data_IF_197228105604
#
_entry.id   IF_197228105604
#
_cell.length_a   1.000
_cell.length_b   1.000
_cell.length_c   1.000
_cell.angle_alpha   90.00
_cell.angle_beta   90.00
_cell.angle_gamma   90.00
#
_symmetry.space_group_name_H-M   'P 1'
#
loop_
_entity.id
_entity.type
_entity.pdbx_description
1 polymer ?
#
# COMPACT_ATOMS: atom_id res chain seq x y z
N UNK A 1 12.82 -13.08 -25.79
CA UNK A 1 13.47 -12.07 -25.46
C UNK A 1 12.73 -10.98 -24.87
N UNK A 2 11.58 -10.16 -26.11
CA UNK A 2 10.37 -9.22 -25.53
C UNK A 2 9.77 -9.31 -23.89
N UNK A 3 9.46 -10.57 -24.18
CA UNK A 3 8.39 -11.34 -23.11
C UNK A 3 8.94 -11.31 -22.02
N UNK A 4 10.04 -11.38 -21.61
CA UNK A 4 10.78 -11.58 -20.33
C UNK A 4 10.71 -10.22 -19.93
N UNK A 5 10.94 -9.00 -20.53
CA UNK A 5 11.54 -7.35 -20.21
C UNK A 5 9.94 -7.04 -19.42
N UNK A 6 9.00 -7.31 -20.09
CA UNK A 6 7.74 -6.95 -19.62
C UNK A 6 7.52 -7.21 -18.42
N UNK A 7 7.63 -8.80 -17.97
CA UNK A 7 7.59 -9.37 -16.81
C UNK A 7 8.47 -8.62 -15.73
N UNK A 8 9.52 -8.54 -16.14
CA UNK A 8 10.45 -7.91 -15.09
C UNK A 8 10.26 -6.11 -14.75
N UNK A 9 9.32 -5.62 -15.65
CA UNK A 9 8.77 -4.17 -15.58
C UNK A 9 7.88 -3.76 -14.37
N UNK A 10 7.09 -5.10 -14.53
CA UNK A 10 5.88 -6.06 -13.95
C UNK A 10 6.33 -6.02 -12.43
N UNK A 11 7.07 -6.41 -12.20
CA UNK A 11 7.22 -7.00 -10.82
C UNK A 11 7.97 -5.84 -10.08
N UNK A 12 9.18 -4.89 -11.02
CA UNK A 12 9.61 -3.92 -10.34
C UNK A 12 8.63 -2.89 -9.73
N UNK A 13 7.22 -2.83 -10.70
CA UNK A 13 6.57 -1.78 -10.20
C UNK A 13 5.54 -2.82 -9.08
N UNK A 14 5.64 -3.80 -8.65
CA UNK A 14 5.05 -4.40 -7.54
C UNK A 14 5.18 -4.73 -6.12
N UNK A 15 6.78 -4.64 -6.83
CA UNK A 15 7.87 -4.20 -5.22
C UNK A 15 8.55 -3.06 -5.09
N UNK A 16 8.73 -2.15 -5.66
CA UNK A 16 9.20 -0.45 -5.25
C UNK A 16 8.22 0.03 -4.61
N UNK A 17 8.49 0.51 -3.83
CA UNK A 17 6.92 1.80 -3.64
C UNK A 17 6.10 1.27 -3.35
N UNK A 18 5.60 0.10 -2.87
CA UNK A 18 4.43 -0.21 -2.70
C UNK A 18 4.41 -1.27 -1.27
N UNK A 19 3.41 -1.18 -0.49
CA UNK A 19 3.45 -2.23 0.38
C UNK A 19 3.71 -3.87 -0.05
N UNK A 20 4.47 -4.30 1.10
CA UNK A 20 4.80 -5.76 0.97
C UNK A 20 4.71 -6.19 2.11
N UNK A 21 3.97 -7.59 2.01
CA UNK A 21 3.88 -8.45 3.36
C UNK A 21 5.01 -9.54 2.82
N UNK A 22 6.21 -9.56 3.00
CA UNK A 22 6.88 -10.15 2.79
C UNK A 22 8.30 -9.70 4.17
N UNK A 23 8.86 -10.55 4.21
CA UNK A 23 10.09 -10.75 5.18
C UNK A 23 11.07 -9.63 4.31
N UNK A 24 11.90 -8.71 4.88
CA UNK A 24 12.64 -8.06 4.55
C UNK A 24 13.64 -8.55 3.80
N UNK A 25 14.73 -9.56 4.20
CA UNK A 25 15.58 -10.16 3.50
C UNK A 25 14.57 -10.73 1.82
N UNK A 26 14.13 -11.24 1.74
CA UNK A 26 13.41 -11.80 0.43
C UNK A 26 12.84 -10.34 -0.23
N UNK A 27 12.54 -9.50 0.40
CA UNK A 27 12.08 -8.27 -0.58
C UNK A 27 13.51 -7.74 -0.80
N UNK A 28 14.83 -7.83 -0.05
CA UNK A 28 16.23 -7.56 -0.54
C UNK A 28 16.84 -8.01 -1.58
N UNK A 29 16.60 -9.43 -1.33
CA UNK A 29 16.50 -10.45 -2.86
C UNK A 29 16.30 -10.59 -3.96
N UNK A 30 14.59 -10.31 -4.15
CA UNK A 30 13.95 -9.95 -4.80
C UNK A 30 14.52 -8.12 -6.09
N UNK A 31 14.69 -7.41 -4.57
CA UNK A 31 15.10 -5.62 -5.64
C UNK A 31 16.47 -6.08 -5.90
N UNK A 32 17.44 -6.58 -4.99
CA UNK A 32 18.67 -7.24 -6.09
C UNK A 32 18.62 -7.86 -7.17
N UNK A 33 18.13 -8.89 -7.01
CA UNK A 33 17.79 -9.54 -8.57
C UNK A 33 17.31 -8.85 -9.68
N UNK A 34 16.20 -7.35 -9.42
CA UNK A 34 15.63 -6.61 -10.26
C UNK A 34 16.52 -5.58 -10.78
N UNK A 35 18.02 -5.20 -10.10
CA UNK A 35 18.42 -4.55 -10.10
C UNK A 35 19.88 -4.65 -11.15
N UNK A 36 20.49 -6.13 -10.73
CA UNK A 36 21.32 -7.03 -11.52
C UNK A 36 20.52 -7.38 -12.82
N UNK A 37 19.33 -7.42 -12.95
CA UNK A 37 19.33 -8.14 -14.70
C UNK A 37 18.94 -6.11 -15.04
N UNK A 38 18.49 -5.64 -14.37
CA UNK A 38 18.68 -3.92 -15.23
C UNK A 38 20.09 -3.45 -15.02
N UNK A 39 20.94 -4.04 -14.72
CA UNK A 39 22.30 -3.84 -14.93
C UNK A 39 23.12 -4.56 -15.92
N UNK A 40 21.99 -5.71 -16.84
CA UNK A 40 22.68 -6.74 -17.68
C UNK A 40 23.80 -7.83 -17.08
N UNK A 41 23.49 -7.60 -15.72
CA UNK A 41 24.32 -9.30 -15.38
C UNK A 41 23.37 -10.38 -15.51
N UNK A 42 24.13 -11.27 -16.48
CA UNK A 42 23.45 -12.74 -16.38
C UNK A 42 23.37 -13.62 -15.45
N UNK A 43 22.55 -13.32 -14.69
CA UNK A 43 21.87 -14.46 -13.69
C UNK A 43 22.52 -16.17 -14.33
N UNK A 44 22.91 -17.21 -13.58
CA UNK A 44 23.55 -18.63 -13.90
C UNK A 44 21.63 -19.21 -14.09
N UNK A 45 21.42 -19.92 -15.36
CA UNK A 45 19.95 -20.50 -15.31
C UNK A 45 19.80 -21.41 -14.50
N UNK A 46 20.75 -21.85 -13.71
CA UNK A 46 20.57 -22.80 -12.50
C UNK A 46 18.88 -22.73 -11.37
N UNK A 47 19.28 -20.92 -10.95
CA UNK A 47 17.89 -20.52 -10.75
C UNK A 47 16.62 -20.20 -11.69
N UNK A 48 16.63 -20.65 -12.90
CA UNK A 48 15.36 -20.76 -13.44
C UNK A 48 14.62 -21.97 -13.95
N UNK A 49 15.45 -23.07 -13.88
CA UNK A 49 15.12 -24.49 -13.64
C UNK A 49 14.03 -24.62 -12.02
N UNK A 50 12.65 -24.15 -12.40
CA UNK A 50 12.22 -24.68 -11.80
C UNK A 50 11.47 -26.01 -12.36
N UNK A 51 11.86 -27.05 -11.82
CA UNK A 51 11.76 -28.62 -12.34
C UNK A 51 9.89 -28.53 -12.26
N UNK A 52 9.79 -28.52 -13.41
CA UNK A 52 8.28 -28.78 -13.83
C UNK A 52 7.57 -30.07 -13.16
N UNK A 53 7.46 -30.55 -12.03
CA UNK A 53 6.97 -31.50 -10.61
C UNK A 53 6.17 -32.01 -11.16
N UNK A 54 5.07 -31.23 -12.67
CA UNK A 54 4.35 -31.85 -12.75
C UNK A 54 4.20 -33.23 -13.26
N UNK A 55 3.50 -34.49 -12.47
CA UNK A 55 3.51 -35.15 -12.80
C UNK A 55 3.72 -35.41 -14.67
N UNK A 56 4.94 -36.28 -14.76
CA UNK A 56 4.74 -36.44 -16.16
C UNK A 56 4.35 -37.98 -16.08
N UNK A 57 3.21 -38.29 -15.97
CA UNK A 57 2.66 -39.10 -16.30
C UNK A 57 2.09 -39.66 -17.89
N UNK A 58 3.04 -39.80 -18.28
CA UNK A 58 2.74 -40.05 -20.22
C UNK A 58 1.22 -40.94 -20.10
N UNK A 59 0.22 -40.43 -19.53
CA UNK A 59 -0.83 -41.26 -20.55
C UNK A 59 -0.48 -42.61 -21.86
N UNK A 60 -0.67 -43.45 -21.48
CA UNK A 60 -0.45 -44.96 -22.42
C UNK A 60 -1.19 -44.62 -23.81
N UNK A 61 -0.84 -44.87 -24.73
CA UNK A 61 -1.47 -44.29 -26.34
C UNK A 61 -3.12 -44.57 -26.07
N UNK A 62 -3.64 -45.58 -25.02
CA UNK A 62 -5.05 -45.78 -25.08
C UNK A 62 -5.34 -45.55 -23.87
N UNK A 63 -5.89 -44.86 -23.06
CA UNK A 63 -5.66 -44.55 -21.38
C UNK A 63 -7.30 -45.31 -21.30
N UNK A 64 -7.15 -46.08 -20.00
CA UNK A 64 -8.19 -46.59 -19.32
C UNK A 64 -9.24 -45.42 -19.28
N UNK A 65 -10.23 -45.48 -18.04
CA UNK A 65 -11.13 -44.71 -17.30
C UNK A 65 -10.43 -44.10 -16.15
N UNK A 66 -9.47 -45.05 -15.76
CA UNK A 66 -9.27 -45.16 -14.44
C UNK A 66 -8.07 -44.39 -14.57
N UNK A 67 -7.05 -44.30 -15.31
CA UNK A 67 -5.90 -43.56 -15.79
C UNK A 67 -6.21 -42.25 -16.10
N UNK A 68 -6.76 -42.09 -16.54
CA UNK A 68 -7.24 -40.85 -17.40
C UNK A 68 -7.66 -40.05 -15.55
N UNK A 69 -8.48 -40.42 -14.82
CA UNK A 69 -8.81 -40.16 -13.69
C UNK A 69 -7.75 -39.92 -12.43
N UNK A 70 -6.87 -40.90 -12.76
CA UNK A 70 -5.14 -40.79 -11.96
C UNK A 70 -5.00 -39.59 -12.05
N UNK A 71 -4.37 -39.63 -13.55
CA UNK A 71 -3.92 -38.40 -14.30
C UNK A 71 -4.58 -37.06 -13.70
N UNK A 72 -5.65 -36.66 -13.75
CA UNK A 72 -6.28 -35.83 -13.66
C UNK A 72 -6.41 -35.19 -12.15
N UNK A 73 -6.44 -36.28 -11.38
CA UNK A 73 -6.00 -35.91 -9.56
C UNK A 73 -4.15 -35.71 -9.57
N UNK A 74 -3.79 -36.40 -10.04
CA UNK A 74 -2.14 -35.63 -9.70
C UNK A 74 -2.05 -34.25 -10.53
N UNK A 75 -2.47 -34.04 -11.53
CA UNK A 75 -2.37 -32.78 -12.46
C UNK A 75 -2.80 -31.64 -11.82
N UNK A 76 -3.81 -32.11 -10.70
CA UNK A 76 -5.16 -30.77 -9.93
C UNK A 76 -4.06 -30.83 -8.78
N UNK A 77 -3.55 -31.72 -8.12
CA UNK A 77 -2.92 -31.45 -6.88
C UNK A 77 -3.80 -32.76 -5.62
N UNK A 78 -4.80 -33.07 -6.27
CA UNK A 78 -5.95 -34.46 -5.80
C UNK A 78 -5.09 -35.86 -5.34
N UNK A 79 -5.27 -36.24 -4.12
CA UNK A 79 -4.52 -37.24 -3.16
C UNK A 79 -5.39 -38.93 -4.37
N UNK A 80 -4.40 -39.39 -4.10
CA UNK A 80 -5.10 -40.51 -5.38
C UNK A 80 -6.25 -41.22 -5.21
N UNK A 81 -6.52 -41.15 -3.66
CA UNK A 81 -8.06 -41.27 -3.23
C UNK A 81 -9.40 -40.51 -3.50
N UNK A 82 -9.32 -39.21 -3.97
CA UNK A 82 -9.56 -38.33 -4.59
C UNK A 82 -10.12 -37.46 -3.76
N UNK A 83 -10.46 -37.13 -2.31
CA UNK A 83 -10.56 -37.21 -1.17
C UNK A 83 -10.01 -35.60 -0.57
N UNK A 84 -8.68 -35.28 -0.46
CA UNK A 84 -7.61 -34.50 -0.18
C UNK A 84 -7.39 -33.67 -1.44
N UNK A 85 -7.43 -32.54 -1.72
CA UNK A 85 -6.42 -31.30 -2.52
C UNK A 85 -5.52 -30.91 -1.57
N UNK A 86 -4.29 -30.89 -2.49
CA UNK A 86 -3.42 -30.11 -2.01
C UNK A 86 -2.52 -29.03 -2.78
N UNK A 87 -2.66 -27.99 -2.13
CA UNK A 87 -2.15 -26.52 -2.75
C UNK A 87 -1.18 -25.98 -1.99
N UNK A 88 0.29 -25.82 -3.09
CA UNK A 88 1.53 -25.92 -2.81
C UNK A 88 1.79 -23.83 -2.49
N UNK A 89 1.89 -23.71 -0.99
CA UNK A 89 1.72 -21.96 -0.83
C UNK A 89 3.19 -21.95 -0.32
N UNK A 90 4.34 -21.58 -1.40
CA UNK A 90 5.42 -21.60 -1.41
C UNK A 90 6.05 -20.84 -1.89
N UNK A 91 7.35 -20.29 -1.83
CA UNK A 91 8.55 -19.07 -2.61
C UNK A 91 7.39 -17.87 -2.64
N UNK A 92 8.02 -17.18 -2.94
CA UNK A 92 7.38 -15.39 -3.12
C UNK A 92 6.08 -15.65 -3.80
N UNK A 93 5.07 -15.09 -2.55
CA UNK A 93 3.80 -14.93 -3.39
C UNK A 93 3.33 -13.53 -4.27
N UNK A 94 2.44 -13.67 -5.10
CA UNK A 94 2.20 -12.41 -6.27
C UNK A 94 1.03 -12.66 -6.76
N UNK A 95 0.08 -11.22 -6.76
CA UNK A 95 -1.19 -11.29 -7.37
C UNK A 95 -1.64 -12.12 -8.39
N UNK A 96 -0.76 -12.10 -9.28
CA UNK A 96 -1.45 -12.55 -10.52
C UNK A 96 -0.40 -13.70 -11.12
N UNK A 97 -1.18 -14.52 -11.98
CA UNK A 97 -0.51 -15.32 -12.88
C UNK A 97 -0.07 -15.45 -14.24
N UNK A 98 1.20 -14.95 -14.12
CA UNK A 98 1.75 -15.03 -15.94
C UNK A 98 3.59 -15.90 -15.73
N UNK A 99 3.70 -15.79 -16.82
CA UNK A 99 5.00 -17.22 -17.12
C UNK A 99 5.92 -16.48 -16.91
N UNK A 100 6.23 -15.38 -16.51
CA UNK A 100 7.66 -14.69 -15.60
C UNK A 100 7.36 -14.65 -14.34
N UNK A 101 5.97 -14.80 -13.71
CA UNK A 101 6.19 -15.43 -11.91
C UNK A 101 6.12 -16.75 -11.93
N UNK A 102 5.50 -17.89 -12.95
CA UNK A 102 5.60 -19.10 -12.94
C UNK A 102 6.88 -19.03 -12.87
N UNK A 103 8.13 -18.94 -14.10
CA UNK A 103 9.66 -19.13 -14.35
C UNK A 103 10.71 -18.64 -13.17
N UNK A 104 9.87 -17.96 -12.41
CA UNK A 104 10.78 -17.41 -10.94
C UNK A 104 10.24 -18.56 -10.01
N UNK A 105 9.82 -19.18 -9.90
CA UNK A 105 9.00 -19.95 -8.86
C UNK A 105 8.09 -19.46 -8.00
N UNK A 106 7.78 -18.52 -8.59
CA UNK A 106 6.39 -17.48 -7.52
C UNK A 106 5.12 -18.59 -7.49
N UNK A 107 4.38 -18.23 -6.50
CA UNK A 107 3.35 -18.92 -6.17
C UNK A 107 2.17 -17.46 -6.25
N UNK A 108 1.11 -17.52 -7.64
CA UNK A 108 0.39 -16.78 -7.36
C UNK A 108 -1.22 -16.76 -6.38
N UNK A 109 -1.92 -15.62 -6.01
CA UNK A 109 -3.11 -16.05 -5.25
C UNK A 109 -4.17 -16.50 -6.42
N UNK A 110 -4.07 -15.77 -7.99
CA UNK A 110 -5.14 -16.38 -8.72
C UNK A 110 -5.13 -17.93 -9.42
N UNK A 111 -3.45 -18.51 -9.38
CA UNK A 111 -3.52 -19.74 -9.41
C UNK A 111 -4.33 -20.48 -8.30
N UNK A 112 -3.72 -20.05 -7.17
CA UNK A 112 -4.16 -20.90 -5.52
C UNK A 112 -5.75 -20.91 -5.71
N UNK A 113 -6.31 -20.22 -6.03
CA UNK A 113 -7.55 -19.84 -6.34
C UNK A 113 -8.33 -20.60 -7.29
N UNK A 114 -8.00 -20.44 -8.36
CA UNK A 114 -8.19 -21.22 -9.73
C UNK A 114 -7.91 -23.15 -9.53
N UNK A 115 -6.87 -23.00 -8.78
CA UNK A 115 -6.75 -24.60 -8.61
C UNK A 115 -7.55 -25.26 -7.64
N UNK A 116 -8.01 -24.76 -6.69
CA UNK A 116 -8.96 -24.77 -5.47
C UNK A 116 -10.07 -24.94 -5.90
N UNK A 117 -10.69 -23.96 -7.06
CA UNK A 117 -12.29 -24.61 -7.65
C UNK A 117 -12.45 -25.39 -8.64
N UNK A 118 -11.26 -25.84 -9.49
CA UNK A 118 -11.10 -27.26 -9.87
C UNK A 118 -11.15 -28.27 -9.17
N UNK A 119 -10.10 -28.03 -7.76
CA UNK A 119 -10.11 -29.35 -7.14
C UNK A 119 -11.91 -29.26 -6.20
N UNK A 120 -12.30 -28.01 -5.78
CA UNK A 120 -13.85 -28.26 -5.21
C UNK A 120 -14.73 -28.87 -6.42
N UNK A 121 -14.83 -28.51 -7.49
CA UNK A 121 -15.39 -29.24 -8.99
C UNK A 121 -15.09 -30.63 -9.16
N UNK A 122 -14.14 -31.34 -8.29
CA UNK A 122 -13.64 -32.74 -8.97
C UNK A 122 -13.84 -33.35 -7.58
N UNK A 123 -14.66 -32.92 -6.55
CA UNK A 123 -15.38 -33.70 -5.08
C UNK A 123 -14.40 -33.73 -4.35
N UNK A 124 -13.64 -33.12 -3.94
CA UNK A 124 -12.63 -33.46 -2.81
C UNK A 124 -13.49 -32.84 -0.95
N UNK A 125 -13.08 -33.37 -0.08
CA UNK A 125 -13.96 -33.66 1.04
C UNK A 125 -13.20 -32.41 2.19
N UNK A 126 -11.87 -32.64 1.28
CA UNK A 126 -10.87 -31.16 2.55
C UNK A 126 -9.67 -30.43 1.33
N UNK A 127 -9.42 -29.58 1.60
CA UNK A 127 -8.07 -28.84 1.84
C UNK A 127 -6.54 -28.83 2.29
N UNK A 128 -5.65 -28.40 2.04
CA UNK A 128 -4.27 -29.03 2.58
C UNK A 128 -3.32 -27.64 1.96
N UNK A 129 -3.14 -26.74 2.85
CA UNK A 129 -2.10 -25.97 2.05
C UNK A 129 -0.42 -26.49 2.81
N UNK A 130 0.25 -26.35 1.89
CA UNK A 130 1.25 -27.17 2.36
C UNK A 130 2.38 -25.86 2.30
N UNK A 131 2.88 -25.07 3.27
CA UNK A 131 3.12 -23.75 3.45
C UNK A 131 4.46 -23.99 3.81
N UNK A 132 5.40 -23.31 3.06
CA UNK A 132 7.24 -22.68 2.84
C UNK A 132 7.32 -21.56 2.65
N UNK A 133 6.93 -20.16 2.94
CA UNK A 133 7.02 -18.97 2.37
C UNK A 133 7.24 -17.48 3.00
N UNK A 134 8.31 -16.74 2.94
CA UNK A 134 8.53 -15.84 3.55
C UNK A 134 7.23 -14.67 3.34
N UNK A 135 6.02 -14.79 2.56
CA UNK A 135 5.07 -14.15 1.98
C UNK A 135 5.48 -13.12 0.90
N UNK A 136 4.72 -12.21 0.53
CA UNK A 136 4.55 -11.72 -1.17
C UNK A 136 4.20 -10.67 -1.25
N UNK A 137 3.17 -10.08 -2.19
CA UNK A 137 2.27 -8.90 -2.11
C UNK A 137 1.54 -8.80 -1.50
N UNK A 138 1.15 -7.51 -1.10
CA UNK A 138 0.03 -7.37 -0.53
C UNK A 138 -1.39 -6.81 -1.03
N UNK A 139 -1.26 -6.53 -2.12
CA UNK A 139 -2.41 -6.44 -3.16
C UNK A 139 -3.11 -7.52 -3.40
N UNK A 140 -4.61 -7.80 -3.64
CA UNK A 140 -5.29 -9.06 -3.21
C UNK A 140 -5.19 -9.72 -2.60
N UNK A 141 -4.12 -10.08 -1.70
CA UNK A 141 -4.00 -11.15 -0.73
C UNK A 141 -5.47 -11.46 0.50
N UNK A 142 -5.81 -10.19 0.64
CA UNK A 142 -6.86 -10.47 1.85
C UNK A 142 -8.23 -10.54 0.92
N UNK A 143 -8.23 -10.46 -0.04
CA UNK A 143 -9.88 -10.44 -1.17
C UNK A 143 -9.75 -12.02 -1.63
N UNK A 144 -8.15 -12.37 -1.77
CA UNK A 144 -8.22 -14.13 -2.48
C UNK A 144 -8.13 -14.89 -1.34
N UNK A 145 -7.86 -14.35 -0.48
CA UNK A 145 -8.26 -15.17 0.59
C UNK A 145 -9.37 -15.48 1.45
N UNK A 146 -10.07 -14.12 1.96
CA UNK A 146 -11.31 -14.35 1.98
C UNK A 146 -12.90 -15.12 0.77
N UNK A 147 -12.21 -14.94 -0.40
CA UNK A 147 -13.01 -15.78 -1.64
C UNK A 147 -12.55 -16.98 -1.51
N UNK A 148 -11.41 -17.59 -1.17
CA UNK A 148 -11.04 -18.87 -1.21
C UNK A 148 -11.64 -19.53 0.49
N UNK A 149 -11.98 -18.93 1.58
CA UNK A 149 -12.82 -18.99 2.52
C UNK A 149 -13.96 -19.60 2.25
N UNK A 150 -14.09 -18.33 1.84
CA UNK A 150 -16.08 -18.08 1.53
C UNK A 150 -16.20 -19.52 0.62
N UNK A 151 -15.57 -19.86 -0.47
CA UNK A 151 -15.92 -21.23 -1.32
C UNK A 151 -15.52 -22.30 -0.44
N UNK A 152 -14.57 -23.11 0.62
CA UNK A 152 -14.62 -23.46 1.01
C UNK A 152 -15.85 -24.05 2.10
N UNK A 153 -16.15 -22.84 2.52
CA UNK A 153 -17.34 -22.91 3.48
C UNK A 153 -18.62 -23.29 2.46
N UNK A 154 -18.85 -22.66 1.66
CA UNK A 154 -19.95 -22.88 0.86
C UNK A 154 -19.92 -24.57 0.20
N UNK A 155 -18.74 -25.09 0.17
CA UNK A 155 -18.67 -26.47 0.01
C UNK A 155 -18.47 -27.22 0.90
N UNK A 156 -18.47 -26.91 2.22
CA UNK A 156 -18.44 -27.55 3.51
C UNK A 156 -16.85 -28.53 3.32
N UNK A 157 -16.04 -27.54 2.93
CA UNK A 157 -14.40 -28.05 2.45
C UNK A 157 -13.56 -27.67 4.01
N UNK A 158 -13.39 -28.38 4.95
CA UNK A 158 -12.17 -27.95 6.12
C UNK A 158 -11.06 -27.89 5.12
N UNK A 159 -10.41 -26.63 5.60
CA UNK A 159 -8.76 -26.04 4.93
C UNK A 159 -7.70 -26.09 6.62
N UNK A 160 -6.87 -26.87 5.94
CA UNK A 160 -5.73 -27.45 6.85
C UNK A 160 -4.49 -26.74 6.24
N UNK A 161 -3.67 -26.22 7.42
CA UNK A 161 -2.38 -25.33 7.05
C UNK A 161 -1.18 -26.42 7.68
N UNK A 162 -0.73 -27.20 6.85
CA UNK A 162 0.79 -27.56 7.29
C UNK A 162 2.04 -26.61 6.73
N UNK A 163 2.58 -26.11 7.69
CA UNK A 163 3.87 -25.68 7.76
C UNK A 163 5.00 -26.10 7.58
N UNK A 164 6.10 -26.60 6.45
CA UNK A 164 7.03 -27.13 6.28
C UNK A 164 8.09 -26.53 6.29
N UNK A 165 8.57 -25.49 7.12
CA UNK A 165 9.58 -24.58 7.28
C UNK A 165 8.92 -23.34 7.69
N UNK A 166 8.53 -22.01 6.65
CA UNK A 166 7.83 -21.10 6.73
C UNK A 166 6.80 -20.69 6.40
N UNK A 167 6.29 -19.84 7.74
CA UNK A 167 4.72 -19.16 7.24
C UNK A 167 4.79 -17.91 7.53
N UNK A 168 5.25 -16.76 6.89
CA UNK A 168 5.85 -15.69 7.41
C UNK A 168 4.54 -14.39 6.21
N UNK A 169 3.99 -13.56 7.05
CA UNK A 169 3.49 -12.26 6.40
C UNK A 169 2.76 -12.88 5.50
N UNK A 170 2.12 -12.79 3.73
CA UNK A 170 1.47 -13.13 3.30
C UNK A 170 0.92 -14.64 3.19
N UNK A 171 1.88 -15.36 3.65
CA UNK A 171 1.91 -16.86 3.96
C UNK A 171 1.24 -17.02 5.02
N UNK A 172 1.59 -16.38 6.38
CA UNK A 172 0.61 -16.77 7.12
C UNK A 172 -0.70 -16.15 7.07
N UNK A 173 -0.58 -15.13 6.75
CA UNK A 173 -1.97 -14.16 6.27
C UNK A 173 -3.21 -15.68 5.24
N UNK A 174 -2.59 -16.33 4.86
CA UNK A 174 -3.30 -17.60 4.18
C UNK A 174 -3.06 -18.65 4.84
N UNK A 175 -2.16 -19.13 5.17
CA UNK A 175 -2.33 -20.09 6.81
C UNK A 175 -3.46 -19.36 7.71
N UNK A 176 -3.62 -18.77 8.16
CA UNK A 176 -4.52 -18.06 8.95
C UNK A 176 -6.17 -18.27 8.80
N UNK A 177 -6.43 -18.63 7.26
CA UNK A 177 -8.04 -18.90 7.31
C UNK A 177 -8.11 -20.22 7.04
N UNK A 178 -7.03 -21.08 7.30
CA UNK A 178 -7.42 -23.01 7.46
C UNK A 178 -8.18 -22.80 8.90
N UNK A 179 -8.77 -23.83 9.18
CA UNK A 179 -9.70 -24.45 10.50
C UNK A 179 -8.58 -24.81 11.41
N UNK A 180 -7.54 -25.14 10.82
CA UNK A 180 -6.35 -26.20 11.81
C UNK A 180 -4.90 -25.42 11.40
N UNK A 181 -4.03 -25.41 11.66
CA UNK A 181 -2.73 -25.02 11.45
C UNK A 181 -1.57 -25.76 12.22
N UNK A 182 -1.31 -26.68 11.68
CA UNK A 182 -0.39 -27.72 12.40
C UNK A 182 1.08 -26.88 11.64
N UNK A 183 2.17 -27.09 12.55
CA UNK A 183 3.53 -26.42 12.13
C UNK A 183 4.70 -27.98 12.40
N UNK A 184 5.89 -28.39 11.40
CA UNK A 184 6.83 -29.18 11.71
C UNK A 184 7.64 -28.45 13.45
N UNK A 185 8.10 -29.31 14.04
CA UNK A 185 8.55 -28.52 15.13
C UNK A 185 9.71 -27.52 15.03
N UNK A 186 10.62 -27.17 13.48
CA UNK A 186 11.84 -26.12 13.24
C UNK A 186 10.64 -25.20 12.76
N UNK A 187 10.04 -25.65 12.03
CA UNK A 187 9.51 -23.97 11.33
C UNK A 187 9.35 -22.64 12.32
N UNK A 188 8.61 -21.64 11.46
CA UNK A 188 8.55 -20.15 11.79
C UNK A 188 7.45 -19.33 11.07
N UNK A 189 7.11 -18.99 12.56
CA UNK A 189 5.59 -18.48 12.11
C UNK A 189 5.61 -17.09 12.02
N UNK A 190 4.36 -16.05 11.66
CA UNK A 190 4.67 -14.42 11.97
C UNK A 190 5.01 -13.99 10.93
N UNK A 191 5.74 -12.08 11.52
CA UNK A 191 5.75 -11.55 10.57
C UNK A 191 4.31 -11.10 10.23
N UNK A 192 3.63 -10.47 10.85
CA UNK A 192 2.31 -9.86 11.12
C UNK A 192 2.33 -8.31 10.98
N UNK A 193 3.13 -7.89 10.00
CA UNK A 193 3.67 -6.34 9.10
C UNK A 193 3.76 -6.30 7.97
N UNK A 194 3.95 -4.83 7.64
CA UNK A 194 4.58 -4.17 6.31
C UNK A 194 5.51 -3.55 6.05
N UNK A 195 5.92 -4.01 5.44
CA UNK A 195 7.24 -3.04 5.08
C UNK A 195 7.07 -2.36 3.55
N UNK A 196 7.73 -1.42 2.59
CA UNK A 196 8.31 -0.91 1.86
C UNK A 196 9.78 -0.44 1.70
N UNK A 197 10.24 -0.99 0.84
CA UNK A 197 11.71 -0.29 -0.20
C UNK A 197 11.15 0.76 -0.52
N UNK A 198 12.21 1.87 0.02
CA UNK A 198 12.22 3.17 -0.83
C UNK A 198 13.69 2.69 -1.76
N UNK A 199 13.51 2.99 -2.96
CA UNK A 199 14.93 2.97 -3.76
C UNK A 199 15.26 4.27 -4.25
N UNK A 200 16.27 5.26 -3.83
CA UNK A 200 16.75 6.10 -4.31
C UNK A 200 18.10 6.25 -5.41
N UNK A 201 17.63 6.73 -6.71
CA UNK A 201 19.03 6.61 -7.63
C UNK A 201 19.45 7.63 -8.02
N UNK A 202 19.22 8.54 -7.92
CA UNK A 202 19.28 10.01 -8.25
C UNK A 202 20.73 10.00 -8.10
N UNK A 203 21.76 10.16 -6.72
CA UNK A 203 22.82 10.09 -7.07
C UNK A 203 24.04 9.41 -8.14
N UNK A 204 23.42 8.16 -8.11
CA UNK A 204 23.90 7.05 -8.92
C UNK A 204 23.63 7.88 -10.75
N UNK A 205 22.94 8.37 -10.97
CA UNK A 205 22.45 8.94 -12.54
C UNK A 205 23.43 10.35 -12.66
N UNK A 206 23.57 11.15 -11.19
CA UNK A 206 24.44 12.34 -11.14
C UNK A 206 25.65 11.66 -11.98
N UNK A 207 26.19 10.90 -10.63
CA UNK A 207 27.53 10.20 -11.04
C UNK A 207 28.07 9.80 -12.72
N UNK A 208 26.95 9.12 -13.36
CA UNK A 208 26.73 8.95 -14.46
C UNK A 208 26.32 10.11 -15.68
N UNK A 209 26.92 11.55 -15.04
CA UNK A 209 26.06 12.23 -16.15
C UNK A 209 24.57 12.34 -16.67
N UNK A 210 23.80 12.03 -15.95
CA UNK A 210 22.38 12.16 -16.37
C UNK A 210 21.96 12.87 -15.00
N UNK A 211 21.76 14.18 -15.37
CA UNK A 211 20.54 15.19 -15.38
C UNK A 211 19.22 14.88 -15.08
N UNK A 212 18.46 14.93 -14.02
CA UNK A 212 17.11 14.56 -14.08
C UNK A 212 16.15 15.53 -14.05
N UNK A 213 14.94 16.26 -14.85
CA UNK A 213 14.53 17.49 -14.58
C UNK A 213 12.90 16.57 -14.67
N UNK A 214 12.09 16.55 -13.31
CA UNK A 214 10.40 16.75 -13.33
C UNK A 214 9.94 17.70 -13.68
N UNK A 215 8.77 18.15 -14.77
CA UNK A 215 7.93 19.37 -14.55
C UNK A 215 6.47 18.34 -14.64
N UNK A 216 6.00 18.76 -13.71
CA UNK A 216 4.59 18.27 -13.32
C UNK A 216 3.67 19.06 -12.97
N UNK A 217 1.78 18.49 -13.32
CA UNK A 217 0.77 19.34 -12.86
C UNK A 217 0.62 18.04 -11.28
N UNK A 218 0.19 19.04 -10.34
CA UNK A 218 0.34 18.54 -9.05
C UNK A 218 1.16 17.72 -8.23
N UNK A 219 1.79 18.06 -7.11
CA UNK A 219 2.80 18.12 -5.94
C UNK A 219 3.21 16.41 -5.94
N UNK A 220 2.17 15.36 -5.58
CA UNK A 220 2.38 14.30 -5.45
C UNK A 220 2.84 13.35 -6.67
N UNK A 221 2.84 13.94 -7.77
CA UNK A 221 3.12 13.35 -9.18
C UNK A 221 4.83 12.66 -9.02
N UNK A 222 5.49 13.69 -8.48
CA UNK A 222 6.64 12.95 -8.39
C UNK A 222 7.58 12.95 -6.98
N UNK A 223 8.06 11.91 -6.53
CA UNK A 223 8.00 11.33 -5.05
C UNK A 223 9.69 12.21 -4.48
N UNK A 224 10.28 12.91 -5.45
CA UNK A 224 11.61 13.41 -5.57
C UNK A 224 11.49 15.05 -5.02
N UNK A 225 12.38 15.94 -4.37
CA UNK A 225 12.45 16.92 -4.93
C UNK A 225 13.55 17.92 -5.83
N UNK A 226 14.04 18.80 -5.69
CA UNK A 226 15.05 19.65 -6.58
C UNK A 226 16.52 19.27 -6.74
N UNK A 227 16.46 18.32 -5.60
CA UNK A 227 17.94 17.84 -5.19
C UNK A 227 17.99 16.57 -5.57
N UNK A 228 17.04 16.08 -5.55
CA UNK A 228 16.71 14.74 -6.01
C UNK A 228 16.42 13.65 -4.73
N UNK A 229 16.08 13.96 -3.63
CA UNK A 229 15.31 13.73 -2.13
C UNK A 229 14.28 13.07 -2.00
N UNK A 230 13.93 12.03 -1.63
CA UNK A 230 12.36 12.12 -1.00
C UNK A 230 12.06 13.07 -0.17
N UNK A 231 10.74 13.68 -0.91
CA UNK A 231 10.28 14.57 -0.49
C UNK A 231 9.25 14.18 1.44
N UNK A 232 9.27 15.07 2.35
CA UNK A 232 8.44 14.50 3.12
C UNK A 232 7.32 14.14 3.43
N UNK A 233 6.61 14.67 1.98
CA UNK A 233 4.87 14.49 2.04
C UNK A 233 4.72 13.30 1.40
N UNK A 234 5.53 12.88 0.45
CA UNK A 234 5.79 11.42 -0.53
C UNK A 234 6.24 10.32 0.84
N UNK A 235 6.97 10.49 1.49
CA UNK A 235 7.32 9.94 2.82
C UNK A 235 6.02 9.92 3.37
N UNK A 236 5.67 10.91 4.26
CA UNK A 236 4.43 10.38 5.28
C UNK A 236 3.18 10.13 4.52
N UNK A 237 3.06 10.09 2.94
CA UNK A 237 1.63 9.57 1.98
C UNK A 237 2.25 7.82 2.32
N UNK A 238 3.83 7.04 2.28
CA UNK A 238 3.61 5.96 2.16
C UNK A 238 3.29 5.56 3.49
N UNK A 239 3.64 5.95 4.70
CA UNK A 239 3.44 5.65 5.89
C UNK A 239 2.67 5.50 6.30
N UNK A 240 1.35 6.52 5.90
CA UNK A 240 -0.18 6.38 5.95
C UNK A 240 -0.26 4.77 5.59
N UNK A 241 -0.42 4.75 4.09
CA UNK A 241 -0.19 2.83 3.66
C UNK A 241 0.14 2.33 3.93
N UNK A 242 1.27 2.12 4.96
CA UNK A 242 1.90 1.36 5.22
C UNK A 242 0.53 0.71 6.58
N UNK A 243 0.63 1.86 7.30
CA UNK A 243 0.08 1.54 8.93
C UNK A 243 -1.84 1.16 8.24
N UNK A 244 -2.60 1.57 7.38
CA UNK A 244 -3.22 1.37 6.88
C UNK A 244 -3.33 -0.40 6.49
N UNK A 245 -2.35 -0.55 5.94
CA UNK A 245 -1.92 -1.92 5.37
C UNK A 245 -2.02 -2.65 6.68
N UNK A 246 -1.04 -2.40 7.76
CA UNK A 246 -0.57 -3.02 9.04
C UNK A 246 -1.95 -3.20 9.63
N UNK A 247 -2.89 -2.31 10.10
CA UNK A 247 -4.47 -2.69 10.78
C UNK A 247 -5.28 -3.37 10.06
N UNK A 248 -5.05 -3.65 8.80
CA UNK A 248 -6.34 -4.64 8.16
C UNK A 248 -5.51 -5.47 8.65
N UNK A 249 -3.89 -5.88 8.13
CA UNK A 249 -3.53 -7.32 8.52
C UNK A 249 -3.83 -7.59 10.03
N UNK A 250 -3.59 -6.70 10.82
CA UNK A 250 -3.52 -7.49 12.16
C UNK A 250 -5.14 -7.51 12.47
N UNK A 251 -6.30 -6.79 11.93
CA UNK A 251 -7.58 -7.53 12.16
C UNK A 251 -7.90 -8.24 11.15
N UNK A 252 -7.43 -8.96 9.94
CA UNK A 252 -7.43 -9.99 9.44
C UNK A 252 -6.90 -11.24 10.22
N UNK A 253 -6.25 -11.27 10.45
CA UNK A 253 -5.24 -12.58 11.50
C UNK A 253 -6.37 -12.42 12.52
N UNK A 254 -6.60 -10.98 13.57
CA UNK A 254 -7.16 -11.39 15.14
C UNK A 254 -8.74 -12.15 14.22
N UNK A 255 -9.45 -11.79 12.75
CA UNK A 255 -10.62 -12.70 12.97
C UNK A 255 -10.94 -13.77 12.87
N UNK A 256 -9.41 -14.71 12.09
CA UNK A 256 -9.06 -15.81 11.60
C UNK A 256 -8.77 -16.49 12.52
N UNK A 257 -7.98 -16.03 13.38
CA UNK A 257 -7.06 -16.83 14.73
C UNK A 257 -8.22 -16.79 15.49
N UNK A 258 -9.34 -16.00 15.91
CA UNK A 258 -10.12 -15.93 17.23
C UNK A 258 -9.24 -15.34 17.86
N UNK A 259 -8.71 -14.13 17.54
CA UNK A 259 -7.39 -13.52 18.97
C UNK A 259 -7.96 -11.97 18.86
N UNK A 260 -7.96 -11.41 20.11
CA UNK A 260 -7.70 -10.13 20.35
C UNK A 260 -7.23 -9.21 19.05
N UNK A 261 -7.57 -8.12 18.59
CA UNK A 261 -6.27 -7.32 17.49
C UNK A 261 -5.25 -6.87 18.37
N UNK A 262 -5.22 -6.25 19.48
CA UNK A 262 -4.55 -5.85 20.57
C UNK A 262 -3.22 -6.55 20.50
N UNK A 263 -3.54 -8.12 21.09
CA UNK A 263 -2.37 -9.11 21.17
C UNK A 263 -1.85 -9.64 19.99
N UNK A 264 -2.24 -9.52 18.79
CA UNK A 264 -1.84 -9.72 17.11
C UNK A 264 -0.45 -8.08 16.87
N UNK A 265 -1.38 -7.06 17.61
CA UNK A 265 -0.28 -5.89 17.39
C UNK A 265 0.76 -5.82 18.05
N UNK A 266 0.51 -6.66 19.68
CA UNK A 266 2.10 -6.65 20.53
C UNK A 266 2.42 -7.64 20.01
N UNK A 267 2.49 -8.97 18.99
CA UNK A 267 3.46 -9.42 18.21
C UNK A 267 4.77 -8.17 17.22
N UNK A 268 4.42 -6.98 17.19
CA UNK A 268 5.38 -6.36 16.70
C UNK A 268 5.98 -6.70 15.02
N UNK A 269 5.37 -7.72 14.63
CA UNK A 269 5.80 -8.53 13.44
C UNK A 269 7.02 -9.48 13.49
N UNK A 270 7.27 -9.84 14.73
CA UNK A 270 7.88 -11.05 15.32
C UNK A 270 7.77 -12.41 14.38
N UNK A 271 8.74 -13.25 14.33
CA UNK A 271 8.77 -14.56 13.07
C UNK A 271 9.03 -15.03 14.79
N UNK A 272 8.11 -16.32 15.14
CA UNK A 272 8.01 -16.86 16.26
C UNK A 272 8.61 -18.23 15.82
N UNK A 273 9.39 -18.88 16.58
CA UNK A 273 9.24 -20.32 16.34
C UNK A 273 7.84 -21.46 16.94
N UNK A 274 8.03 -22.53 16.81
CA UNK A 274 6.85 -22.84 16.61
C UNK A 274 5.92 -23.29 18.42
N UNK A 275 7.06 -23.18 19.62
CA UNK A 275 6.78 -22.95 20.77
C UNK A 275 6.18 -21.89 21.22
N UNK A 276 6.48 -20.91 20.45
CA UNK A 276 6.30 -19.39 21.18
C UNK A 276 4.88 -18.99 20.23
N UNK A 277 5.13 -19.61 18.62
CA UNK A 277 3.94 -19.74 17.41
C UNK A 277 2.32 -20.51 18.39
N UNK A 278 2.73 -21.56 19.00
CA UNK A 278 1.47 -22.18 19.65
C UNK A 278 1.33 -21.05 20.82
N UNK A 279 2.13 -20.92 21.58
CA UNK A 279 1.85 -19.82 23.43
C UNK A 279 0.88 -18.71 22.40
N UNK A 280 1.17 -18.07 21.18
CA UNK A 280 0.37 -16.97 20.90
C UNK A 280 -0.72 -17.09 20.30
N UNK A 281 -0.63 -18.47 19.68
CA UNK A 281 -2.03 -18.62 19.17
C UNK A 281 -2.08 -18.71 17.94
N UNK A 282 -1.01 -18.19 17.31
CA UNK A 282 -0.67 -18.32 15.51
C UNK A 282 -1.38 -19.90 14.96
N UNK A 283 -0.79 -20.89 15.66
CA UNK A 283 -0.37 -22.41 15.29
C UNK A 283 -1.39 -23.24 16.76
N UNK A 284 -1.67 -24.08 15.76
CA UNK A 284 -3.04 -25.29 16.71
C UNK A 284 -1.93 -26.03 17.15
N UNK A 285 -0.93 -26.95 16.51
CA UNK A 285 -0.53 -28.02 16.50
C UNK A 285 1.22 -28.24 16.24
N UNK A 286 1.88 -29.01 16.63
CA UNK A 286 3.08 -29.27 16.03
C UNK A 286 3.14 -30.18 16.19
N UNK A 287 3.51 -31.08 14.67
CA UNK A 287 3.61 -32.67 14.17
C UNK A 287 4.57 -32.70 13.26
N UNK A 288 5.60 -33.58 13.16
CA UNK A 288 6.37 -33.99 11.85
C UNK A 288 5.51 -34.52 10.77
N UNK A 289 6.06 -34.10 9.34
CA UNK A 289 5.31 -34.44 8.60
C UNK A 289 4.49 -35.88 8.06
N UNK A 290 5.17 -36.94 8.22
CA UNK A 290 4.81 -38.43 8.60
C UNK A 290 3.34 -38.29 9.72
N UNK A 291 3.84 -38.05 10.74
CA UNK A 291 2.63 -37.62 12.06
C UNK A 291 1.41 -37.07 11.44
N UNK A 292 1.35 -35.93 10.70
CA UNK A 292 0.81 -35.30 10.29
C UNK A 292 -0.32 -35.85 8.42
N UNK A 293 0.27 -36.39 7.51
CA UNK A 293 -0.08 -36.40 6.74
C UNK A 293 -0.54 -38.63 6.72
N UNK A 294 0.23 -39.36 7.26
CA UNK A 294 0.09 -40.59 7.81
C UNK A 294 -1.09 -41.03 8.97
N UNK A 295 -1.11 -40.29 9.55
CA UNK A 295 -1.92 -40.25 10.96
C UNK A 295 -2.98 -39.30 11.59
N UNK A 296 -2.75 -37.98 11.50
CA UNK A 296 -3.74 -37.34 11.95
C UNK A 296 -5.05 -36.62 10.82
N UNK A 297 -3.83 -36.37 9.60
CA UNK A 297 -5.25 -35.88 8.19
C UNK A 297 -6.13 -36.79 8.06
N UNK A 298 -5.77 -38.33 7.67
CA UNK A 298 -6.66 -39.32 7.72
C UNK A 298 -7.45 -39.59 8.30
N UNK A 299 -7.19 -39.35 9.76
CA UNK A 299 -8.27 -38.98 10.73
C UNK A 299 -9.46 -38.22 10.85
N UNK A 300 -9.06 -37.34 10.26
CA UNK A 300 -10.33 -36.26 9.64
C UNK A 300 -10.95 -36.90 8.89
N UNK A 301 -11.01 -37.85 8.03
CA UNK A 301 -11.96 -38.31 6.99
C UNK A 301 -12.91 -39.00 7.33
N UNK A 302 -12.59 -39.57 8.55
CA UNK A 302 -13.54 -40.62 9.10
C UNK A 302 -14.59 -40.22 10.08
N UNK A 303 -14.64 -38.61 10.44
CA UNK A 303 -15.65 -38.04 11.16
C UNK A 303 -16.83 -37.34 10.01
N UNK A 304 -16.93 -37.55 9.01
CA UNK A 304 -17.78 -37.52 8.41
C UNK A 304 -18.54 -38.73 7.76
N UNK A 305 -17.62 -39.72 7.44
CA UNK A 305 -17.99 -41.04 7.24
C UNK A 305 -19.10 -41.91 9.03
N UNK A 306 -18.13 -41.33 9.80
CA UNK A 306 -18.76 -42.08 10.92
C UNK A 306 -20.21 -41.08 11.62
N UNK A 307 -20.26 -39.86 11.35
CA UNK A 307 -21.20 -39.54 11.11
C UNK A 307 -22.41 -39.97 10.64
N UNK A 308 -22.02 -40.23 9.48
CA UNK A 308 -23.06 -40.66 8.01
C UNK A 308 -23.83 -42.03 8.75
N UNK A 309 -22.57 -43.10 9.23
CA UNK A 309 -22.60 -44.33 9.63
C UNK A 309 -23.02 -44.42 11.10
N UNK A 310 -22.86 -44.01 11.94
CA UNK A 310 -23.98 -43.63 13.11
C UNK A 310 -25.34 -42.68 12.63
N UNK A 311 -25.32 -41.73 11.99
CA UNK A 311 -27.03 -41.60 11.77
C UNK A 311 -27.49 -42.77 11.12
N UNK A 312 -27.11 -43.80 10.59
CA UNK A 312 -28.19 -45.32 9.76
C UNK A 312 -28.13 -46.09 11.04
N UNK A 313 -26.86 -46.22 11.82
CA UNK A 313 -26.69 -47.14 12.95
C UNK A 313 -27.84 -46.59 14.13
N UNK A 314 -27.83 -45.26 14.42
CA UNK A 314 -28.85 -44.57 15.35
C UNK A 314 -30.05 -44.17 15.08
N UNK A 315 -30.21 -44.78 13.36
CA UNK A 315 -32.18 -44.60 13.06
C UNK A 315 -32.09 -45.97 13.79
N UNK A 316 -31.45 -46.96 13.79
CA UNK A 316 -31.88 -48.22 13.97
C UNK A 316 -31.88 -48.52 15.25
N UNK A 317 -31.27 -47.58 16.14
CA UNK A 317 -31.74 -47.86 17.98
C UNK A 317 -32.10 -47.01 18.59
N UNK A 318 -32.81 -47.23 18.97
CA UNK A 318 -33.96 -46.08 19.56
C UNK A 318 -32.94 -45.90 20.40
N UNK A 319 -32.52 -44.79 20.82
CA UNK A 319 -31.79 -43.92 22.04
C UNK A 319 -32.91 -43.11 22.90
N UNK A 320 -32.91 -43.98 23.84
CA UNK A 320 -33.60 -43.70 24.97
C UNK A 320 -32.61 -42.44 25.56
N UNK A 321 -33.17 -41.54 25.17
CA UNK A 321 -32.25 -40.04 25.73
C UNK A 321 -33.19 -39.95 26.95
N UNK A 322 -32.08 -40.13 28.01
CA UNK A 322 -32.68 -39.74 29.48
C UNK A 322 -32.77 -38.60 29.69
N UNK A 323 -34.62 -38.62 29.98
CA UNK A 323 -35.34 -37.42 30.40
C UNK A 323 -34.42 -35.86 30.66
N UNK A 324 -33.56 -36.65 31.61
CA UNK A 324 -32.90 -35.38 32.15
C UNK A 324 -31.78 -34.68 31.05
N UNK A 325 -31.46 -35.22 30.35
CA UNK A 325 -30.25 -34.88 29.05
C UNK A 325 -31.34 -33.84 27.93
N UNK A 326 -32.14 -34.55 27.76
CA UNK A 326 -33.46 -34.24 26.70
C UNK A 326 -34.06 -32.51 27.71
N UNK A 327 -33.86 -32.40 28.47
CA UNK A 327 -34.46 -31.08 29.55
C UNK A 327 -33.45 -29.94 29.66
N UNK A 328 -31.98 -30.76 29.40
CA UNK A 328 -30.65 -29.83 29.83
C UNK A 328 -30.67 -29.30 28.12
N UNK A 329 -30.49 -30.13 27.25
CA UNK A 329 -30.62 -30.05 25.84
C UNK A 329 -31.83 -28.91 25.40
N UNK A 330 -32.61 -28.78 26.29
CA UNK A 330 -33.79 -27.59 26.01
C UNK A 330 -33.34 -26.48 26.54
N UNK A 331 -32.61 -26.63 27.51
CA UNK A 331 -32.73 -25.67 27.95
C UNK A 331 -31.52 -24.47 27.73
N UNK A 332 -30.35 -25.46 27.12
CA UNK A 332 -29.45 -24.89 26.18
C UNK A 332 -29.96 -24.29 24.80
N UNK A 333 -30.91 -24.59 24.80
CA UNK A 333 -31.45 -24.03 23.18
C UNK A 333 -32.38 -23.18 23.75
N UNK A 334 -33.32 -22.80 24.44
CA UNK A 334 -33.58 -21.62 25.20
C UNK A 334 -33.09 -20.73 25.52
N UNK A 335 -31.72 -20.62 26.03
CA UNK A 335 -30.78 -19.54 26.65
C UNK A 335 -29.97 -19.14 25.65
N UNK A 336 -30.01 -19.92 24.40
CA UNK A 336 -29.03 -20.04 22.98
C UNK A 336 -29.96 -18.92 22.38
N UNK A 337 -31.39 -19.22 22.07
CA UNK A 337 -32.36 -18.05 21.79
C UNK A 337 -32.60 -16.84 22.09
N UNK A 338 -32.57 -16.76 23.34
CA UNK A 338 -32.81 -15.54 24.05
C UNK A 338 -31.24 -15.09 23.94
N UNK A 339 -29.79 -15.04 23.88
CA UNK A 339 -28.52 -14.76 23.48
C UNK A 339 -28.85 -14.37 22.18
N UNK A 340 -29.85 -15.23 21.23
CA UNK A 340 -29.45 -14.70 20.11
C UNK A 340 -30.21 -13.16 19.57
N UNK A 341 -31.20 -13.68 20.10
CA UNK A 341 -32.33 -12.19 20.15
C UNK A 341 -31.47 -11.15 20.69
N UNK A 342 -31.40 -11.09 21.99
CA UNK A 342 -29.92 -9.98 22.57
C UNK A 342 -29.23 -9.28 21.42
N UNK A 343 -28.14 -9.91 21.18
CA UNK A 343 -27.85 -9.59 20.35
C UNK A 343 -28.21 -8.85 18.76
N UNK A 344 -29.21 -9.56 18.33
CA UNK A 344 -30.41 -8.87 17.33
C UNK A 344 -30.52 -7.74 17.73
N UNK A 345 -30.75 -7.33 18.94
CA UNK A 345 -30.96 -6.19 19.70
C UNK A 345 -30.20 -5.39 19.40
N UNK A 346 -28.67 -5.44 20.04
CA UNK A 346 -28.26 -4.84 20.10
C UNK A 346 -26.97 -4.71 19.36
N UNK A 347 -27.44 -5.45 17.88
CA UNK A 347 -27.26 -4.76 16.81
C UNK A 347 -27.46 -3.95 15.36
N UNK A 348 -28.79 -4.14 16.06
CA UNK A 348 -29.89 -2.47 15.54
C UNK A 348 -29.52 -1.89 16.13
N UNK A 349 -29.13 -1.65 17.44
CA UNK A 349 -28.91 -0.30 18.30
C UNK A 349 -27.71 0.14 17.85
N UNK A 350 -26.60 -0.12 17.39
CA UNK A 350 -25.40 -0.52 17.16
C UNK A 350 -25.06 0.20 15.84
N UNK A 351 -26.23 -0.37 15.08
CA UNK A 351 -26.43 0.02 13.32
C UNK A 351 -26.96 1.77 13.59
N UNK A 352 -27.74 1.73 14.41
CA UNK A 352 -28.51 3.16 14.27
C UNK A 352 -27.33 4.28 15.13
N UNK A 353 -26.46 4.15 15.89
CA UNK A 353 -25.84 4.75 16.27
C UNK A 353 -24.84 4.98 15.07
N UNK A 354 -24.17 4.09 14.39
CA UNK A 354 -23.31 4.22 13.02
C UNK A 354 -24.56 5.20 11.80
N UNK A 355 -24.97 5.09 11.86
CA UNK A 355 -26.01 5.76 10.69
C UNK A 355 -25.61 7.41 10.87
N UNK A 356 -26.30 7.37 12.81
CA UNK A 356 -26.22 8.75 13.40
C UNK A 356 -24.30 9.46 13.43
N UNK A 357 -23.67 8.28 13.32
CA UNK A 357 -22.47 9.53 13.57
C UNK A 357 -21.76 9.15 12.04
N UNK A 358 -22.42 8.77 11.20
CA UNK A 358 -21.86 8.93 9.52
C UNK A 358 -22.91 10.14 8.93
N UNK A 359 -24.05 10.33 9.47
CA UNK A 359 -24.52 11.80 9.35
C UNK A 359 -23.80 12.78 10.01
N UNK A 360 -23.56 12.79 10.91
CA UNK A 360 -22.69 13.85 12.14
C UNK A 360 -21.48 14.41 11.53
N UNK A 361 -20.57 13.20 10.71
CA UNK A 361 -19.22 13.29 10.23
C UNK A 361 -19.68 13.38 8.77
N UNK A 362 -21.22 13.51 7.75
CA UNK A 362 -20.92 14.30 6.41
C UNK A 362 -21.51 16.22 6.74
N UNK A 363 -22.06 16.46 7.97
CA UNK A 363 -22.01 17.49 8.47
C UNK A 363 -20.61 18.34 8.94
N UNK A 364 -19.87 17.80 9.45
CA UNK A 364 -18.43 18.10 9.86
C UNK A 364 -17.72 18.62 8.71
N UNK A 365 -18.02 17.59 7.39
CA UNK A 365 -17.07 17.30 6.41
C UNK A 365 -17.20 18.74 5.56
N UNK A 366 -18.80 19.42 5.25
CA UNK A 366 -19.36 20.85 4.63
C UNK A 366 -18.72 21.66 5.49
N UNK A 367 -18.61 21.91 7.12
CA UNK A 367 -18.91 22.86 7.94
C UNK A 367 -16.85 23.01 7.55
N UNK A 368 -15.98 21.45 7.95
CA UNK A 368 -15.00 21.95 7.23
C UNK A 368 -14.27 22.42 6.30
N UNK A 369 -15.13 22.12 4.30
CA UNK A 369 -15.32 22.71 3.66
C UNK A 369 -15.14 24.71 4.04
N UNK A 370 -16.51 25.05 4.30
CA UNK A 370 -17.01 26.49 4.41
C UNK A 370 -15.31 27.21 4.96
N UNK A 371 -14.98 26.16 6.42
CA UNK A 371 -13.96 27.31 6.89
C UNK A 371 -12.76 27.21 6.52
N UNK A 372 -12.52 26.54 5.76
CA UNK A 372 -11.31 26.59 4.56
C UNK A 372 -11.53 27.28 3.19
N UNK A 373 -12.95 27.80 3.31
CA UNK A 373 -13.26 28.68 1.89
C UNK A 373 -13.13 30.01 2.66
N UNK A 374 -13.06 30.18 3.66
CA UNK A 374 -13.27 31.52 4.81
C UNK A 374 -12.09 31.88 4.84
N UNK A 375 -10.97 31.00 5.14
CA UNK A 375 -9.46 31.13 5.69
C UNK A 375 -8.79 31.75 4.09
N UNK A 376 -8.98 31.06 2.84
CA UNK A 376 -8.56 31.48 1.60
C UNK A 376 -8.99 32.76 1.18
N UNK A 377 -10.50 33.12 1.55
CA UNK A 377 -11.06 34.68 1.38
C UNK A 377 -10.03 35.22 2.28
N UNK A 378 -10.16 35.11 3.10
CA UNK A 378 -9.07 35.86 4.68
C UNK A 378 -7.67 36.34 3.91
N UNK A 379 -6.97 34.76 3.82
CA UNK A 379 -6.28 35.19 3.40
C UNK A 379 -5.47 35.82 1.89
N UNK A 380 -6.53 36.08 1.25
CA UNK A 380 -6.61 36.57 -0.08
C UNK A 380 -6.79 38.46 0.35
N UNK A 381 -7.57 38.61 1.16
CA UNK A 381 -7.99 39.37 1.69
C UNK A 381 -6.83 40.26 2.66
N UNK A 382 -5.74 39.75 3.03
CA UNK A 382 -5.04 40.20 3.99
C UNK A 382 -3.46 40.39 2.91
N UNK A 383 -3.12 39.88 1.20
CA UNK A 383 -2.24 40.23 0.92
C UNK A 383 -2.71 41.05 0.01
N UNK A 384 -4.03 41.32 -0.12
CA UNK A 384 -4.56 42.61 -0.82
C UNK A 384 -4.35 43.84 -0.31
N UNK A 385 -4.61 43.87 1.44
CA UNK A 385 -4.47 44.84 2.41
C UNK A 385 -3.03 45.04 2.55
N UNK A 386 -2.01 44.01 2.17
CA UNK A 386 -0.65 44.48 2.59
C UNK A 386 -0.49 45.34 1.35
N UNK A 387 -0.43 44.84 0.05
CA UNK A 387 -0.07 45.34 -1.51
C UNK A 387 -0.71 46.70 -1.71
N UNK A 388 -2.43 47.22 -1.28
CA UNK A 388 -2.89 48.32 -1.53
C UNK A 388 -1.62 49.43 0.17
N UNK A 389 -1.03 48.85 0.83
CA UNK A 389 -0.71 49.99 2.00
C UNK A 389 0.80 49.84 1.46
N UNK A 390 1.48 49.10 0.80
CA UNK A 390 2.45 49.02 0.14
C UNK A 390 2.50 50.64 -1.22
N UNK A 391 1.41 50.13 -1.91
CA UNK A 391 1.01 51.30 -2.84
C UNK A 391 0.77 52.58 -2.14
N UNK A 392 -0.01 52.54 -0.94
CA UNK A 392 0.02 54.17 -0.50
C UNK A 392 1.05 54.76 -0.09
N UNK A 393 2.01 53.89 0.98
CA UNK A 393 3.71 54.14 1.13
C UNK A 393 4.35 54.83 0.06
N UNK A 394 4.44 53.76 -1.17
CA UNK A 394 5.21 54.36 -2.10
C UNK A 394 4.96 55.31 -2.82
N UNK A 395 3.25 55.50 -3.22
CA UNK A 395 2.73 57.10 -3.72
C UNK A 395 3.31 57.93 -2.88
N UNK A 396 3.41 57.99 -1.45
CA UNK A 396 3.30 59.34 -0.55
C UNK A 396 4.76 59.53 -0.42
N UNK A 397 5.69 58.51 -0.49
CA UNK A 397 7.24 58.87 -1.24
C UNK A 397 7.76 59.28 -2.00
N UNK A 398 6.91 58.82 -3.17
CA UNK A 398 6.82 59.57 -4.61
C UNK A 398 6.37 61.01 -4.90
N UNK A 399 5.45 61.44 -4.29
CA UNK A 399 4.32 62.48 -3.76
C UNK A 399 5.38 63.24 -3.21
N UNK A 400 6.06 63.11 -1.79
CA UNK A 400 6.99 63.56 -1.27
C UNK A 400 8.44 64.19 -1.80
N UNK A 401 8.87 63.60 -2.78
CA UNK A 401 10.02 63.75 -3.83
C UNK A 401 9.68 64.66 -5.42
N UNK A 402 8.53 64.28 -5.94
CA UNK A 402 8.38 65.04 -7.02
C UNK A 402 7.10 66.17 -6.87
N UNK A 403 6.90 66.08 -6.07
CA UNK A 403 5.62 67.16 -5.58
C UNK A 403 3.79 66.24 -6.00
N UNK A 404 3.04 66.78 -5.23
CA UNK A 404 1.58 66.30 -5.35
C UNK A 404 0.75 66.96 -6.33
N UNK A 405 0.46 65.72 -7.11
CA UNK A 405 -0.17 66.44 -8.79
C UNK A 405 0.97 65.78 -9.78
N UNK A 406 1.78 65.54 -9.95
CA UNK A 406 2.81 65.29 -10.71
C UNK A 406 2.74 63.71 -11.64
N UNK A 407 2.14 63.99 -12.86
CA UNK A 407 2.15 63.00 -13.59
C UNK A 407 3.32 61.91 -14.06
N UNK A 408 4.04 62.07 -14.09
CA UNK A 408 5.30 60.63 -13.68
C UNK A 408 4.90 59.91 -11.94
N UNK A 409 4.32 60.27 -11.20
CA UNK A 409 4.39 59.24 -9.96
C UNK A 409 3.24 57.85 -10.45
N UNK A 410 2.27 58.15 -11.17
CA UNK A 410 1.70 57.02 -11.71
C UNK A 410 2.78 56.27 -12.40
N UNK A 411 3.38 56.72 -13.55
CA UNK A 411 4.24 56.01 -14.73
C UNK A 411 5.62 55.11 -14.00
N UNK A 412 5.77 55.72 -12.36
CA UNK A 412 7.07 55.37 -11.69
C UNK A 412 6.36 54.33 -10.94
N UNK A 413 5.21 54.57 -10.37
CA UNK A 413 4.25 53.44 -9.21
C UNK A 413 4.39 51.97 -10.39
N UNK A 414 3.96 51.89 -11.41
CA UNK A 414 3.32 51.26 -12.63
C UNK A 414 4.76 50.32 -12.59
N UNK A 415 6.05 51.35 -13.14
CA UNK A 415 7.34 50.99 -13.84
C UNK A 415 8.02 50.24 -12.73
N UNK A 416 7.90 50.11 -10.78
CA UNK A 416 8.55 50.01 -10.02
C UNK A 416 7.58 48.73 -9.19
N UNK A 417 6.48 48.21 -9.58
CA UNK A 417 5.57 47.11 -9.05
C UNK A 417 6.60 46.23 -8.53
N UNK A 418 7.09 45.82 -9.37
CA UNK A 418 7.88 44.51 -8.93
C UNK A 418 9.67 44.36 -8.11
N UNK A 419 9.88 45.90 -8.14
CA UNK A 419 11.18 45.96 -7.23
C UNK A 419 10.74 45.79 -5.97
N UNK A 420 11.85 45.06 -4.87
CA UNK A 420 12.06 45.14 -3.70
C UNK A 420 11.37 46.91 -2.61
N UNK A 421 11.37 47.01 -1.90
CA UNK A 421 11.29 47.90 -1.20
C UNK A 421 12.51 48.62 -0.95
N UNK A 422 13.37 48.39 -0.81
CA UNK A 422 15.25 48.77 -0.58
C UNK A 422 15.44 49.01 -2.14
N UNK A 423 15.20 48.68 -3.12
CA UNK A 423 15.08 49.13 -4.56
C UNK A 423 14.29 50.48 -4.98
N UNK A 424 13.30 50.30 -4.45
CA UNK A 424 12.28 51.50 -4.77
C UNK A 424 13.00 52.59 -4.02
N UNK A 425 13.28 52.34 -3.17
CA UNK A 425 13.64 53.68 -1.74
C UNK A 425 15.36 54.05 -2.51
N UNK A 426 16.17 53.89 -3.10
CA UNK A 426 16.74 54.08 -4.02
C UNK A 426 16.38 54.61 -5.04
N UNK A 427 15.53 54.37 -5.69
CA UNK A 427 14.70 55.59 -6.49
C UNK A 427 14.75 56.61 -6.30
N UNK A 428 13.60 56.37 -5.31
CA UNK A 428 12.76 57.63 -4.57
C UNK A 428 13.83 58.69 -3.98
N UNK A 429 14.93 58.06 -3.32
CA UNK A 429 16.53 58.98 -3.17
C UNK A 429 17.24 59.87 -4.10
N UNK A 430 17.29 59.02 -5.08
CA UNK A 430 17.48 59.37 -6.83
C UNK A 430 16.99 60.99 -6.81
N UNK A 431 15.83 60.46 -6.67
CA UNK A 431 15.00 61.61 -7.48
C UNK A 431 14.81 63.22 -6.61
N UNK A 432 14.77 62.81 -5.57
CA UNK A 432 14.99 63.81 -4.29
C UNK A 432 16.60 64.18 -4.07
N UNK A 433 17.54 63.85 -4.80
CA UNK A 433 18.99 64.63 -5.00
C UNK A 433 18.80 65.43 -6.39
N UNK A 434 18.12 64.54 -7.60
CA UNK A 434 18.30 65.51 -8.71
C UNK A 434 17.14 66.68 -8.54
N UNK A 435 16.30 67.23 -7.95
CA UNK A 435 15.28 68.00 -7.32
C UNK A 435 16.05 69.12 -6.34
N UNK A 436 16.75 69.06 -5.94
CA UNK A 436 17.92 69.66 -5.23
C UNK A 436 19.28 70.28 -5.40
N UNK A 437 19.44 69.57 -6.73
CA UNK A 437 20.33 69.68 -7.83
C UNK A 437 19.97 71.23 -8.74
N UNK A 438 18.77 71.14 -9.44
CA UNK A 438 17.96 71.60 -9.80
C UNK A 438 17.92 73.07 -9.96
N UNK A 439 17.20 73.15 -8.11
CA UNK A 439 16.96 74.04 -7.53
C UNK A 439 18.32 74.98 -7.36
N UNK A 440 19.21 74.30 -6.76
CA UNK A 440 20.58 74.93 -7.16
C UNK A 440 20.98 75.22 -8.13
N UNK A 441 20.78 74.50 -9.41
CA UNK A 441 21.41 75.33 -10.63
C UNK A 441 20.21 76.29 -11.27
N UNK A 442 19.41 76.28 -10.92
CA UNK A 442 18.61 77.74 -11.37
C UNK A 442 18.59 78.73 -10.59
N UNK A 443 19.33 78.97 -8.98
CA UNK A 443 19.88 79.82 -8.44
C UNK A 443 20.91 80.71 -8.89
N UNK A 444 21.37 79.60 -10.07
CA UNK A 444 23.52 79.89 -9.99
C UNK A 444 23.31 80.35 -10.99
N UNK A 445 22.51 80.35 -12.52
CA UNK A 445 22.18 80.95 -13.55
C UNK A 445 21.63 81.72 -14.18
N UNK A 446 21.75 82.73 -14.00
CA UNK A 446 21.18 84.02 -15.15
C UNK A 446 22.59 84.79 -15.78
N UNK A 447 22.65 84.26 -17.52
CA UNK A 447 23.24 84.50 -17.90
C UNK A 447 24.07 83.23 -19.24
N UNK A 448 23.57 83.29 -19.98
CA UNK A 448 23.25 83.05 -21.44
C UNK A 448 24.60 81.76 -21.75
N UNK A 449 24.21 80.93 -22.76
CA UNK A 449 24.78 80.38 -23.44
C UNK A 449 24.56 78.83 -23.71
N UNK A 450 24.32 78.66 -25.16
CA UNK A 450 23.27 77.62 -26.18
C UNK A 450 24.82 76.27 -26.06
N UNK A 451 24.37 75.05 -25.20
CA UNK A 451 24.80 74.21 -25.89
C UNK A 451 24.14 72.70 -25.95
N UNK A 452 23.82 72.06 -27.23
CA UNK A 452 22.85 70.87 -27.19
C UNK A 452 23.58 69.43 -26.66
N UNK A 453 23.50 69.07 -25.21
CA UNK A 453 23.79 68.06 -25.02
C UNK A 453 22.37 66.91 -25.41
N UNK A 454 22.29 66.18 -25.94
CA UNK A 454 20.98 65.41 -26.29
C UNK A 454 20.85 64.61 -24.55
N UNK A 455 19.92 65.21 -24.19
CA UNK A 455 19.25 64.44 -22.72
C UNK A 455 18.71 63.02 -22.95
N UNK A 456 19.03 61.79 -22.67
CA UNK A 456 18.69 60.40 -22.41
C UNK A 456 17.24 61.27 -21.48
N UNK A 457 16.23 59.96 -22.08
CA UNK A 457 14.90 59.92 -21.56
C UNK A 457 15.59 59.41 -20.27
N UNK A 458 14.31 59.32 -19.44
CA UNK A 458 14.06 59.05 -18.25
C UNK A 458 13.68 57.23 -18.46
N UNK A 459 13.79 56.55 -19.66
CA UNK A 459 13.43 55.51 -19.72
C UNK A 459 14.35 54.82 -19.85
N UNK A 460 15.27 55.20 -20.87
CA UNK A 460 16.69 54.98 -21.02
C UNK A 460 17.72 55.24 -20.00
N UNK A 461 17.45 55.83 -19.20
CA UNK A 461 18.20 56.18 -17.53
C UNK A 461 17.61 55.33 -17.12
N UNK A 462 16.96 54.36 -16.38
CA UNK A 462 16.35 53.39 -15.32
C UNK A 462 16.54 52.01 -16.41
N UNK A 463 16.71 51.82 -17.61
CA UNK A 463 17.13 50.65 -18.15
C UNK A 463 18.63 50.89 -17.62
N UNK A 464 19.78 51.77 -17.63
CA UNK A 464 20.90 51.40 -17.64
C UNK A 464 21.30 51.30 -15.67
N UNK A 465 20.32 51.63 -15.37
CA UNK A 465 20.50 51.80 -13.75
C UNK A 465 19.90 49.92 -13.58
N UNK A 466 19.08 49.68 -14.03
CA UNK A 466 18.49 47.91 -14.02
C UNK A 466 19.84 47.29 -14.90
N UNK A 467 20.37 47.32 -15.68
CA UNK A 467 21.07 46.66 -16.26
C UNK A 467 22.41 46.92 -15.74
N UNK A 468 23.06 47.79 -14.67
CA UNK A 468 24.01 47.98 -13.82
C UNK A 468 23.51 47.33 -12.55
N UNK A 469 22.50 47.21 -12.04
CA UNK A 469 22.09 46.39 -10.80
C UNK A 469 22.37 45.16 -11.27
N UNK A 470 21.69 44.31 -12.14
CA UNK A 470 21.96 42.97 -12.44
C UNK A 470 23.46 42.34 -13.01
N UNK A 471 24.52 43.33 -13.17
CA UNK A 471 25.35 43.12 -12.98
C UNK A 471 26.53 42.97 -12.03
N UNK A 472 25.89 43.12 -10.55
CA UNK A 472 26.21 42.96 -9.52
C UNK A 472 25.49 42.45 -8.50
N UNK A 473 24.70 41.60 -9.30
CA UNK A 473 24.00 40.36 -8.74
C UNK A 473 24.39 39.11 -8.98
#
# INVERSE_FOLDING_TARGET
MAKYKRGSLTLARQVFNTPQLVLADDLQAIAQFLVNRANGVEMDSEYVNVKDDTPKSELSANPTEEEIIKYERAINGISEDGTTGHLDVTGTLVAKHDDFNACMGFTSYEKLYSQFEKQVSMGIEKVVFNVDSGGGEARTAFEMADQFKALAVENNIPIYAYVDGLSASAAFLWSSIADEIVARPDSEIGSVGVVVQLVNNSKMLENKGITRKFITYGDNKVPFDDSGEFTAKFIQSIQEKVNKTGIQFNKFIARNRNMQVEDVIATQAEVFDTEDALKVGFIDKVMTKSEFYENYLPSKSNMKSMYFLQSEENMTKNVELNADELQELKTQLATATETKEQLTTSLAELQAEYDTTKEQLEVMKVELAEIKEAKENLEAEKVQAELNSRLAQRTAKLEASLGKDNEQVATLLASTQTLSDEQFDVIAKSLEVKQETQEKQFAEIGGEGQDSVKQLTLEEQLAQTAEKMSKKA
#
